data_IF_845779442472
#
_entry.id   IF_845779442472
#
_cell.length_a   1.000
_cell.length_b   1.000
_cell.length_c   1.000
_cell.angle_alpha   90.00
_cell.angle_beta   90.00
_cell.angle_gamma   90.00
#
_symmetry.space_group_name_H-M   'P 1'
#
loop_
_entity.id
_entity.type
_entity.pdbx_description
1 polymer ?
#
# COMPACT_ATOMS: atom_id res chain seq x y z
N UNK A 1 -28.24 31.47 -6.94
CA UNK A 1 -26.65 31.13 -7.27
C UNK A 1 -25.98 31.04 -6.03
N UNK A 2 -26.19 29.61 -5.66
CA UNK A 2 -25.50 28.82 -4.64
C UNK A 2 -25.12 27.84 -5.21
N UNK A 3 -25.40 27.10 -6.68
CA UNK A 3 -24.85 25.59 -6.95
C UNK A 3 -23.19 25.36 -7.24
N UNK A 4 -22.89 26.57 -7.32
CA UNK A 4 -21.06 26.66 -8.05
C UNK A 4 -20.03 26.06 -6.27
N UNK A 5 -20.87 26.43 -5.20
CA UNK A 5 -19.35 25.79 -3.96
C UNK A 5 -19.30 24.57 -3.68
N UNK A 6 -20.83 23.95 -3.74
CA UNK A 6 -20.55 22.81 -3.47
C UNK A 6 -19.75 21.63 -4.72
N UNK A 7 -19.58 22.04 -5.78
CA UNK A 7 -18.59 21.29 -6.78
C UNK A 7 -16.86 21.79 -5.91
N UNK A 8 -16.87 22.95 -5.93
CA UNK A 8 -15.32 23.47 -5.53
C UNK A 8 -15.13 22.78 -4.14
N UNK A 9 -16.07 22.07 -2.95
CA UNK A 9 -16.00 21.38 -2.19
C UNK A 9 -15.88 20.61 -1.85
N UNK A 10 -16.67 19.70 -2.68
CA UNK A 10 -16.36 18.21 -3.27
C UNK A 10 -15.28 17.82 -3.85
N UNK A 11 -14.97 18.58 -4.83
CA UNK A 11 -13.25 18.51 -5.68
C UNK A 11 -12.39 18.83 -4.78
N UNK A 12 -12.67 19.49 -3.85
CA UNK A 12 -11.08 19.83 -2.65
C UNK A 12 -11.24 18.73 -1.61
N UNK A 13 -12.63 18.59 -1.18
CA UNK A 13 -12.85 17.33 -0.38
C UNK A 13 -11.96 15.69 -0.78
N UNK A 14 -12.24 15.86 -1.99
CA UNK A 14 -11.96 14.68 -3.11
C UNK A 14 -10.30 14.69 -3.43
N UNK A 15 -9.56 15.43 -3.67
CA UNK A 15 -8.22 16.46 -3.73
C UNK A 15 -7.53 16.06 -2.53
N UNK A 16 -8.33 16.42 -0.92
CA UNK A 16 -7.57 16.46 0.27
C UNK A 16 -7.28 14.80 0.63
N UNK A 17 -8.76 14.27 0.17
CA UNK A 17 -8.82 12.92 0.69
C UNK A 17 -7.61 11.91 -0.12
N UNK A 18 -7.48 12.47 -1.30
CA UNK A 18 -6.60 11.84 -2.64
C UNK A 18 -5.19 12.05 -2.27
N UNK A 19 -4.78 13.40 -1.56
CA UNK A 19 -3.30 14.07 -1.38
C UNK A 19 -2.88 13.31 0.30
N UNK A 20 -3.76 13.30 1.01
CA UNK A 20 -3.26 13.42 2.51
C UNK A 20 -3.52 11.65 2.17
N UNK A 21 -4.14 11.13 2.16
CA UNK A 21 -4.86 9.33 1.76
C UNK A 21 -3.27 8.64 1.81
N UNK A 22 -2.32 8.88 0.77
CA UNK A 22 -0.99 8.37 0.35
C UNK A 22 0.04 8.33 1.77
N UNK A 23 -0.02 9.74 2.51
CA UNK A 23 0.96 9.90 3.55
C UNK A 23 0.64 8.71 4.53
N UNK A 24 -0.56 9.14 5.11
CA UNK A 24 -1.16 7.69 6.10
C UNK A 24 -0.99 6.51 5.52
N UNK A 25 -1.31 6.36 4.49
CA UNK A 25 -0.77 4.62 4.31
C UNK A 25 0.64 4.44 4.14
N UNK A 26 1.22 5.39 3.35
CA UNK A 26 2.85 4.73 3.52
C UNK A 26 3.36 5.07 5.46
N UNK A 27 2.82 5.79 6.29
CA UNK A 27 3.15 5.95 7.42
C UNK A 27 2.42 4.52 8.17
N UNK A 28 1.32 4.06 8.05
CA UNK A 28 0.79 2.68 8.15
C UNK A 28 1.60 1.88 7.97
N UNK A 29 2.23 1.96 6.90
CA UNK A 29 3.11 0.36 6.11
C UNK A 29 4.52 0.67 6.79
N UNK A 30 5.04 1.71 7.47
CA UNK A 30 6.09 1.78 8.23
C UNK A 30 5.89 1.48 9.39
N UNK A 31 4.88 1.73 10.42
CA UNK A 31 4.05 1.04 11.45
C UNK A 31 4.04 -0.01 11.15
N UNK A 32 3.72 -1.01 9.96
CA UNK A 32 3.59 -2.01 10.21
C UNK A 32 5.23 -2.94 9.78
N UNK A 33 5.94 -2.08 9.13
CA UNK A 33 7.42 -2.84 9.02
C UNK A 33 8.06 -2.54 10.40
N UNK A 34 7.94 -1.69 11.14
CA UNK A 34 8.52 -1.11 12.60
C UNK A 34 8.18 -2.66 13.53
N UNK A 35 6.93 -2.34 13.60
CA UNK A 35 6.17 -3.31 14.84
C UNK A 35 5.71 -4.77 14.66
N UNK A 36 5.14 -4.83 13.39
CA UNK A 36 4.25 -6.20 12.82
C UNK A 36 5.25 -7.09 12.32
N UNK A 37 6.14 -6.35 11.39
CA UNK A 37 7.03 -7.53 10.69
C UNK A 37 8.31 -8.20 11.42
N UNK A 38 8.55 -7.61 12.70
CA UNK A 38 9.47 -8.16 13.39
C UNK A 38 8.86 -9.62 14.25
N UNK A 39 7.96 -9.43 14.53
CA UNK A 39 6.90 -9.81 15.19
C UNK A 39 5.90 -11.26 14.32
N UNK A 40 5.83 -11.10 13.41
CA UNK A 40 5.70 -11.73 12.16
C UNK A 40 6.94 -12.82 11.65
N UNK A 41 7.89 -12.21 11.04
CA UNK A 41 9.46 -13.08 11.19
C UNK A 41 9.56 -13.76 12.40
N UNK A 42 9.49 -13.67 13.63
CA UNK A 42 9.63 -14.60 14.47
C UNK A 42 8.77 -15.34 14.81
N UNK A 43 7.64 -15.94 14.17
CA UNK A 43 6.08 -16.62 13.95
C UNK A 43 6.79 -17.20 12.87
N UNK A 44 7.28 -17.05 12.06
CA UNK A 44 7.87 -17.76 10.49
C UNK A 44 6.94 -17.43 9.45
N UNK A 45 5.93 -16.21 9.86
CA UNK A 45 5.20 -15.69 8.43
C UNK A 45 6.29 -14.77 7.99
N UNK A 46 6.89 -15.48 7.15
CA UNK A 46 7.88 -14.40 6.12
C UNK A 46 7.29 -14.57 4.71
N UNK A 47 7.55 -13.69 4.39
CA UNK A 47 7.03 -13.03 2.69
C UNK A 47 8.08 -13.91 1.94
N UNK A 48 7.36 -14.43 0.95
CA UNK A 48 7.86 -14.97 -0.33
C UNK A 48 8.41 -14.47 -1.47
N UNK A 49 8.49 -13.13 -1.44
CA UNK A 49 8.76 -12.39 -2.42
C UNK A 49 9.99 -11.43 -2.32
N UNK A 50 10.49 -11.21 -3.17
CA UNK A 50 11.82 -9.79 -2.78
C UNK A 50 11.54 -9.08 -3.98
N UNK A 51 11.71 -7.86 -3.64
CA UNK A 51 11.51 -7.18 -2.10
C UNK A 51 10.19 -7.57 -1.30
N UNK A 52 10.00 -7.34 -0.03
CA UNK A 52 8.91 -7.85 0.85
C UNK A 52 7.84 -7.14 0.30
N UNK A 53 6.30 -7.90 0.42
CA UNK A 53 5.48 -7.02 -0.34
C UNK A 53 5.20 -6.02 0.45
N UNK A 54 5.42 -5.57 1.37
CA UNK A 54 5.30 -4.11 2.14
C UNK A 54 6.11 -3.52 1.85
N UNK A 55 7.01 -3.58 1.66
CA UNK A 55 8.30 -2.69 0.44
C UNK A 55 7.79 -2.40 -1.01
N UNK A 56 7.11 -3.45 -1.55
CA UNK A 56 6.19 -3.32 -2.82
C UNK A 56 5.35 -2.71 -2.84
N UNK A 57 4.50 -3.02 -1.46
CA UNK A 57 3.13 -1.64 -1.33
C UNK A 57 3.68 -0.22 -1.43
N UNK A 58 4.97 0.03 -0.83
CA UNK A 58 5.37 1.46 -0.06
C UNK A 58 5.62 2.23 -1.24
N UNK A 59 6.49 1.24 -2.44
CA UNK A 59 6.98 1.86 -3.81
C UNK A 59 5.60 2.30 -4.76
N UNK A 60 4.93 0.91 -4.71
CA UNK A 60 3.53 1.41 -6.06
C UNK A 60 2.41 1.73 -5.52
N UNK A 61 2.07 2.55 -3.87
CA UNK A 61 1.55 3.17 -3.40
C UNK A 61 2.21 4.77 -3.58
N UNK A 62 3.44 4.63 -3.52
CA UNK A 62 4.35 6.19 -3.51
C UNK A 62 4.16 6.55 -4.81
N UNK A 63 3.88 5.27 -6.18
CA UNK A 63 4.47 5.84 -7.22
C UNK A 63 3.35 6.15 -8.25
N UNK A 64 1.96 4.96 -7.94
CA UNK A 64 0.52 5.52 -8.52
C UNK A 64 -0.61 5.73 -7.62
N UNK A 65 -0.27 5.82 -6.58
CA UNK A 65 -1.63 6.49 -5.74
C UNK A 65 -1.99 5.40 -4.82
N UNK A 66 -2.69 5.42 -3.87
CA UNK A 66 -3.32 4.51 -3.03
C UNK A 66 -4.23 3.43 -3.73
N UNK A 67 -5.16 3.78 -4.74
CA UNK A 67 -5.90 2.95 -5.58
C UNK A 67 -5.16 2.01 -6.53
N UNK A 68 -4.67 2.36 -7.54
CA UNK A 68 -3.53 1.80 -8.14
C UNK A 68 -2.61 1.04 -7.45
N UNK A 69 -1.91 1.29 -6.39
CA UNK A 69 -0.86 0.77 -5.87
C UNK A 69 -1.29 -0.02 -4.68
N UNK A 70 -2.45 0.15 -4.21
CA UNK A 70 -3.23 -0.43 -3.27
C UNK A 70 -3.86 -2.40 -4.37
N UNK A 71 -4.39 -1.70 -5.28
CA UNK A 71 -4.74 -2.67 -6.03
C UNK A 71 -3.78 -3.58 -6.71
N UNK A 72 -2.49 -3.40 -7.21
CA UNK A 72 -1.08 -4.07 -7.29
C UNK A 72 -0.64 -4.69 -6.05
N UNK A 73 -0.84 -4.00 -5.05
CA UNK A 73 -0.12 -4.81 -3.87
C UNK A 73 -1.15 -5.63 -3.31
N UNK A 74 -2.36 -6.10 -3.83
CA UNK A 74 -3.85 -7.02 -2.97
C UNK A 74 -3.75 -8.19 -3.86
N UNK A 75 -3.06 -7.84 -5.45
CA UNK A 75 -2.94 -8.97 -6.42
C UNK A 75 -1.55 -9.60 -6.25
N UNK A 76 -0.69 -9.17 -5.04
CA UNK A 76 0.94 -9.97 -5.39
C UNK A 76 0.67 -10.69 -4.01
N UNK A 77 -0.02 -10.06 -2.94
CA UNK A 77 -0.52 -10.33 -1.45
C UNK A 77 -1.14 -11.58 -1.84
N UNK A 78 -2.24 -12.14 -2.74
CA UNK A 78 -3.11 -13.34 -2.60
C UNK A 78 -1.70 -14.35 -3.38
N UNK A 79 -1.06 -13.70 -4.09
CA UNK A 79 -0.29 -14.41 -4.30
C UNK A 79 1.36 -15.06 -3.75
N UNK A 80 1.22 -14.16 -2.55
CA UNK A 80 1.93 -14.45 -1.26
C UNK A 80 1.56 -15.79 -0.32
N UNK A 81 1.91 -16.94 -0.47
CA UNK A 81 1.70 -17.75 0.31
C UNK A 81 2.31 -19.32 -0.38
N UNK A 82 2.39 -20.56 0.41
CA UNK A 82 3.02 -22.10 0.19
C UNK A 82 3.68 -22.31 -1.37
N UNK A 83 2.64 -22.14 -2.13
CA UNK A 83 2.36 -21.75 -3.68
C UNK A 83 3.58 -21.36 -4.39
N UNK A 84 3.97 -20.27 -3.86
CA UNK A 84 5.43 -18.83 -4.15
C UNK A 84 6.78 -19.42 -3.77
N UNK A 85 7.59 -20.00 -4.61
CA UNK A 85 9.12 -19.93 -4.67
C UNK A 85 9.74 -18.89 -3.18
N UNK A 86 9.94 -19.19 -2.33
CA UNK A 86 10.45 -18.14 -1.37
C UNK A 86 12.01 -17.72 -2.04
N UNK A 87 11.79 -16.24 -1.90
CA UNK A 87 13.13 -15.39 -2.89
C UNK A 87 12.04 -14.91 -3.92
N UNK A 88 11.07 -15.03 -4.86
CA UNK A 88 10.64 -14.65 -5.54
C UNK A 88 10.89 -13.44 -6.00
N UNK A 89 11.44 -12.71 -7.04
CA UNK A 89 11.81 -11.50 -7.75
C UNK A 89 10.67 -11.11 -8.31
N UNK A 90 9.68 -9.99 -7.82
CA UNK A 90 8.55 -9.22 -8.47
C UNK A 90 9.05 -7.37 -7.55
N UNK A 91 9.47 -6.90 -8.86
CA UNK A 91 10.41 -5.60 -9.19
C UNK A 91 9.00 -4.43 -9.27
N UNK A 92 8.68 -3.67 -8.53
CA UNK A 92 7.28 -2.64 -8.96
C UNK A 92 7.33 -1.65 -10.10
#
# INVERSE_FOLDING_TARGET
MKKGFAGIAALLLIGVVWLEGRSLVISSIHLYQRQLAPIAARLGATCHFEPSCSRYAETVIARDGVVVGGWKTMRRLVKCGPWTPRGTRDDP
#
